data_IF_875044806058
#
_entry.id   IF_875044806058
#
_cell.length_a   1.000
_cell.length_b   1.000
_cell.length_c   1.000
_cell.angle_alpha   90.00
_cell.angle_beta   90.00
_cell.angle_gamma   90.00
#
_symmetry.space_group_name_H-M   'P 1'
#
loop_
_entity.id
_entity.type
_entity.pdbx_description
1 polymer ?
#
# COMPACT_ATOMS: atom_id res chain seq x y z
N UNK A 1 7.13 11.63 -25.22
CA UNK A 1 7.42 10.55 -25.13
C UNK A 1 5.96 10.07 -23.86
N UNK A 2 6.18 8.43 -24.22
CA UNK A 2 5.18 7.67 -23.46
C UNK A 2 5.19 8.19 -21.93
N UNK A 3 4.50 8.77 -21.53
CA UNK A 3 3.91 8.69 -20.00
C UNK A 3 3.76 7.52 -19.02
N UNK A 4 4.67 6.37 -19.13
CA UNK A 4 5.18 5.03 -18.47
C UNK A 4 5.09 4.88 -17.22
N UNK A 5 3.45 4.13 -17.04
CA UNK A 5 3.45 3.91 -15.50
C UNK A 5 4.03 2.76 -15.24
N UNK A 6 4.29 2.50 -14.25
CA UNK A 6 5.06 0.97 -14.13
C UNK A 6 4.44 0.61 -12.59
N UNK A 7 4.10 -0.45 -12.47
CA UNK A 7 3.05 -1.35 -11.80
C UNK A 7 3.81 -2.61 -11.01
N UNK A 8 3.87 -2.27 -9.55
CA UNK A 8 4.75 -3.26 -9.06
C UNK A 8 4.67 -4.08 -7.70
N UNK A 9 4.05 -5.24 -7.82
CA UNK A 9 3.57 -5.77 -6.79
C UNK A 9 4.81 -5.87 -5.40
N UNK A 10 4.64 -5.11 -4.59
CA UNK A 10 5.54 -5.47 -3.30
C UNK A 10 5.27 -5.73 -2.11
N UNK A 11 4.16 -6.64 -1.72
CA UNK A 11 4.12 -7.10 -0.71
C UNK A 11 2.65 -7.82 -0.89
N UNK A 12 2.59 -9.20 -0.51
CA UNK A 12 1.20 -9.36 0.30
C UNK A 12 1.12 -10.33 1.48
N UNK A 13 -0.01 -10.22 2.12
CA UNK A 13 0.02 -10.93 3.26
C UNK A 13 -1.79 -11.60 3.10
N UNK A 14 -2.07 -12.87 3.48
CA UNK A 14 -2.97 -13.70 3.37
C UNK A 14 -3.68 -13.88 4.76
N UNK A 15 -5.10 -13.13 5.05
CA UNK A 15 -6.09 -13.69 6.01
C UNK A 15 -7.11 -14.60 5.59
N UNK A 16 -7.01 -15.77 6.09
CA UNK A 16 -8.25 -16.68 5.55
C UNK A 16 -8.31 -17.23 4.31
N UNK A 17 -9.36 -16.68 3.48
CA UNK A 17 -9.65 -16.86 2.27
C UNK A 17 -8.88 -16.09 1.01
N UNK A 18 -8.41 -15.13 2.14
CA UNK A 18 -8.46 -13.18 1.40
C UNK A 18 -6.83 -13.01 1.17
N UNK A 19 -6.71 -12.55 -0.10
CA UNK A 19 -5.29 -11.91 -0.23
C UNK A 19 -5.50 -10.33 0.06
N UNK A 20 -4.13 -9.96 0.59
CA UNK A 20 -3.85 -8.25 0.63
C UNK A 20 -2.93 -7.98 0.04
N UNK A 21 -2.77 -7.29 -0.82
CA UNK A 21 -1.81 -7.03 -1.68
C UNK A 21 -1.14 -5.36 -2.14
N UNK A 22 0.16 -4.75 -1.59
CA UNK A 22 0.52 -3.87 -1.97
C UNK A 22 0.85 -3.64 -3.32
N UNK A 23 0.25 -2.68 -4.23
CA UNK A 23 0.76 -2.32 -5.62
C UNK A 23 1.51 -1.25 -5.73
N UNK A 24 2.66 -1.13 -5.80
CA UNK A 24 3.38 0.48 -6.07
C UNK A 24 3.07 0.84 -7.13
N UNK A 25 2.48 2.41 -7.42
CA UNK A 25 2.01 3.05 -9.16
C UNK A 25 3.48 3.90 -9.23
N UNK A 26 4.16 3.70 -10.10
CA UNK A 26 5.59 4.75 -10.52
C UNK A 26 5.15 5.03 -11.04
N UNK A 27 4.40 7.09 -11.32
CA UNK A 27 4.44 7.78 -12.05
C UNK A 27 5.97 8.42 -12.40
N UNK A 28 6.26 8.17 -13.27
CA UNK A 28 7.74 8.99 -14.28
C UNK A 28 8.05 10.52 -12.99
N UNK A 29 8.90 10.46 -12.36
CA UNK A 29 9.72 11.62 -11.52
C UNK A 29 9.31 12.29 -10.01
N UNK A 30 8.01 11.96 -9.93
CA UNK A 30 7.61 13.35 -8.87
C UNK A 30 6.90 12.47 -8.18
N UNK A 31 5.73 11.26 -8.39
CA UNK A 31 4.62 10.91 -7.12
C UNK A 31 4.22 9.86 -7.66
N UNK A 32 4.98 9.06 -6.94
CA UNK A 32 4.38 7.39 -6.44
C UNK A 32 3.13 7.09 -4.80
N UNK A 33 2.23 6.66 -5.66
CA UNK A 33 1.21 6.13 -5.24
C UNK A 33 0.92 4.73 -5.09
N UNK A 34 0.29 4.49 -3.84
CA UNK A 34 0.13 2.65 -3.69
C UNK A 34 -0.64 2.57 -3.36
N UNK A 35 -1.27 1.55 -4.39
CA UNK A 35 -3.05 1.10 -3.45
C UNK A 35 -2.67 0.13 -3.20
N UNK A 36 -3.31 -0.29 -1.83
CA UNK A 36 -3.90 -1.75 -0.93
C UNK A 36 -5.00 -2.68 -2.01
N UNK A 37 -4.92 -3.48 -2.26
CA UNK A 37 -6.21 -4.52 -2.94
C UNK A 37 -6.77 -5.22 -1.98
N UNK A 38 -7.63 -5.90 -1.54
CA UNK A 38 -8.15 -6.92 -0.79
C UNK A 38 -8.93 -7.67 -1.86
N UNK A 39 -8.69 -8.54 -2.10
CA UNK A 39 -8.78 -10.26 -3.21
C UNK A 39 -9.73 -11.31 -2.46
N UNK A 40 -10.54 -11.53 -2.77
CA UNK A 40 -10.81 -13.16 -2.09
C UNK A 40 -10.38 -14.09 -3.31
N UNK A 41 -9.62 -15.18 -2.50
CA UNK A 41 -8.73 -15.54 -3.19
C UNK A 41 -9.15 -17.04 -4.03
N UNK A 42 -10.24 -17.28 -3.76
CA UNK A 42 -11.17 -18.35 -4.45
C UNK A 42 -11.66 -17.96 -6.17
N UNK A 43 -11.96 -16.63 -6.08
CA UNK A 43 -12.63 -16.06 -7.00
C UNK A 43 -11.86 -15.04 -8.21
N UNK A 44 -10.71 -14.39 -7.02
CA UNK A 44 -9.62 -13.45 -7.63
C UNK A 44 -10.35 -12.65 -8.08
N UNK A 45 -11.79 -12.10 -7.34
CA UNK A 45 -12.28 -11.13 -7.37
C UNK A 45 -11.66 -9.75 -6.79
N UNK A 46 -11.36 -8.70 -6.96
CA UNK A 46 -10.80 -7.44 -5.87
C UNK A 46 -12.01 -7.16 -5.29
N UNK A 47 -12.38 -7.49 -3.72
CA UNK A 47 -12.88 -6.65 -3.13
C UNK A 47 -13.43 -5.95 -3.01
N UNK A 48 -11.57 -5.27 -2.52
CA UNK A 48 -11.71 -3.67 -2.00
C UNK A 48 -10.36 -3.50 -3.01
N UNK A 49 -10.56 -2.04 -3.01
CA UNK A 49 -9.29 -1.39 -3.13
C UNK A 49 -9.20 0.34 -2.44
N UNK A 50 -8.19 0.29 -2.11
CA UNK A 50 -7.91 1.95 -1.57
C UNK A 50 -6.10 2.72 -2.24
N UNK A 51 -6.45 3.72 -2.60
CA UNK A 51 -4.88 4.50 -3.07
C UNK A 51 -4.81 5.30 -1.99
N UNK A 52 -3.37 5.08 -1.54
CA UNK A 52 -2.66 5.76 -0.12
C UNK A 52 -1.79 6.89 -1.30
N UNK A 53 -2.28 8.23 -1.05
CA UNK A 53 -1.10 8.94 -1.95
C UNK A 53 -0.46 10.20 -1.07
N UNK A 54 0.75 10.67 -0.81
CA UNK A 54 1.46 11.45 0.07
C UNK A 54 0.77 13.05 -0.79
N UNK A 55 1.06 13.86 0.34
CA UNK A 55 0.78 15.18 -0.18
C UNK A 55 2.59 15.92 -0.30
N UNK A 56 2.81 16.34 -1.64
CA UNK A 56 4.09 16.81 -1.71
C UNK A 56 4.96 15.75 -1.44
N UNK A 57 4.89 14.69 -1.50
CA UNK A 57 6.32 13.40 -0.98
C UNK A 57 5.83 12.46 -1.74
N UNK A 58 7.03 11.31 -1.79
CA UNK A 58 6.79 10.07 -2.67
C UNK A 58 6.61 8.93 -1.13
N UNK A 59 6.06 8.44 -1.85
CA UNK A 59 5.27 7.42 -1.15
C UNK A 59 5.50 5.79 -1.35
N UNK A 60 6.41 5.06 -0.98
CA UNK A 60 6.45 3.91 -1.06
C UNK A 60 6.54 2.79 0.01
N UNK A 61 5.45 1.87 0.08
CA UNK A 61 5.47 0.55 0.81
C UNK A 61 5.90 -0.79 0.47
N UNK A 62 6.43 -1.36 1.66
CA UNK A 62 7.18 -2.83 0.76
C UNK A 62 7.07 -3.91 1.97
N UNK A 63 6.46 -3.47 2.94
CA UNK A 63 6.03 -4.07 3.73
C UNK A 63 4.46 -4.59 4.51
N UNK A 64 3.89 -5.43 4.54
CA UNK A 64 2.08 -5.70 5.14
C UNK A 64 2.43 -7.00 5.76
N UNK A 65 1.91 -6.82 7.05
CA UNK A 65 2.03 -7.93 8.04
C UNK A 65 0.85 -7.78 8.77
N UNK A 66 -0.14 -9.25 9.07
CA UNK A 66 -1.18 -9.55 9.41
C UNK A 66 -1.21 -9.95 10.36
N UNK A 67 -1.57 -8.94 11.91
CA UNK A 67 -2.05 -9.01 13.05
C UNK A 67 -3.02 -10.45 13.65
N UNK A 68 -3.01 -10.80 14.82
CA UNK A 68 -3.82 -11.79 15.34
C UNK A 68 -5.35 -11.08 15.34
N UNK A 69 -5.48 -10.25 15.55
CA UNK A 69 -6.46 -9.50 15.58
C UNK A 69 -7.25 -8.69 14.07
N UNK A 70 -6.69 -9.44 13.58
CA UNK A 70 -7.33 -9.22 11.77
C UNK A 70 -6.76 -8.17 11.51
N UNK A 71 -6.06 -7.22 12.15
CA UNK A 71 -5.67 -5.85 11.70
C UNK A 71 -4.28 -6.08 11.15
N UNK A 72 -4.38 -5.03 9.24
CA UNK A 72 -3.22 -5.14 8.74
C UNK A 72 -2.19 -3.80 9.01
N UNK A 73 -1.32 -4.06 9.69
CA UNK A 73 0.14 -3.03 9.61
C UNK A 73 0.61 -2.83 8.03
N UNK A 74 0.64 -1.51 7.62
CA UNK A 74 1.72 -1.56 6.05
C UNK A 74 2.88 -0.63 6.62
N UNK A 75 3.69 -1.26 6.39
CA UNK A 75 5.22 -0.35 6.17
C UNK A 75 5.71 0.46 5.22
N UNK A 76 5.46 1.85 5.49
CA UNK A 76 5.59 2.60 4.23
C UNK A 76 6.80 3.50 4.36
N UNK A 77 7.71 3.95 3.60
CA UNK A 77 8.94 4.86 3.39
C UNK A 77 8.16 6.62 2.67
N UNK A 78 7.77 7.60 3.14
CA UNK A 78 7.32 8.96 2.51
C UNK A 78 9.04 9.60 2.80
N UNK A 79 9.13 10.06 1.45
CA UNK A 79 10.05 10.48 1.00
C UNK A 79 9.70 11.89 0.03
N UNK A 80 10.17 13.19 1.43
CA UNK A 80 9.74 14.27 0.62
C UNK A 80 10.67 15.42 -0.24
N UNK A 81 12.02 14.85 0.42
CA UNK A 81 13.39 15.55 -0.69
C UNK A 81 14.36 14.31 -0.41
N UNK A 82 15.61 14.94 -0.88
CA UNK A 82 16.76 13.78 -1.00
C UNK A 82 17.07 13.86 0.81
N UNK A 83 16.56 14.82 1.26
CA UNK A 83 17.58 15.00 2.62
C UNK A 83 17.15 14.43 3.81
N UNK A 84 15.19 14.57 3.55
CA UNK A 84 14.05 14.56 4.01
C UNK A 84 13.28 13.56 4.29
N UNK A 85 13.13 12.21 4.77
CA UNK A 85 11.93 10.93 4.96
C UNK A 85 11.97 10.92 6.21
N UNK A 86 10.74 9.54 6.19
CA UNK A 86 9.88 8.83 7.17
C UNK A 86 9.76 7.88 7.15
N UNK A 87 9.69 7.07 7.75
CA UNK A 87 9.03 5.85 7.91
C UNK A 87 7.43 5.86 8.55
N UNK A 88 6.80 5.67 7.93
CA UNK A 88 5.57 5.30 8.57
C UNK A 88 4.34 4.50 8.90
N UNK A 89 3.88 3.88 9.87
CA UNK A 89 3.27 2.28 9.37
C UNK A 89 1.84 3.09 9.95
N UNK A 90 1.25 2.16 8.69
CA UNK A 90 -0.25 2.61 8.38
C UNK A 90 -0.94 1.35 8.58
N UNK A 91 -1.51 1.08 9.74
CA UNK A 91 -2.82 0.13 10.51
C UNK A 91 -4.26 0.75 9.49
N UNK A 92 -4.75 -1.02 9.59
CA UNK A 92 -6.14 -0.73 8.70
C UNK A 92 -6.92 -2.07 9.07
N UNK A 93 -8.08 -2.15 9.13
CA UNK A 93 -8.80 -3.68 9.39
C UNK A 93 -8.72 -4.31 8.28
N UNK A 94 -9.31 -5.82 8.37
CA UNK A 94 -9.99 -6.30 6.90
C UNK A 94 -10.50 -5.67 5.78
N UNK A 95 -11.38 -4.23 6.23
CA UNK A 95 -12.20 -3.83 5.16
C UNK A 95 -11.58 -2.46 4.67
N UNK A 96 -10.01 -2.56 4.92
CA UNK A 96 -9.07 -1.62 4.35
C UNK A 96 -9.79 -0.04 4.97
N UNK A 97 -10.29 0.06 6.55
CA UNK A 97 -10.80 1.12 7.03
C UNK A 97 -8.78 1.56 7.49
N UNK A 98 -8.51 2.51 7.19
CA UNK A 98 -7.20 3.54 7.26
C UNK A 98 -7.71 4.24 8.62
N UNK A 99 -6.25 3.89 9.93
CA UNK A 99 -6.03 4.91 10.74
C UNK A 99 -4.51 5.23 10.44
N UNK A 100 -4.35 6.44 10.68
CA UNK A 100 -2.67 6.92 10.70
C UNK A 100 -2.78 6.17 12.05
N UNK A 101 -1.47 5.72 12.61
CA UNK A 101 -0.77 5.58 13.32
C UNK A 101 -0.23 6.34 13.79
N UNK A 102 0.03 7.15 15.66
CA UNK A 102 0.81 8.07 16.19
C UNK A 102 1.63 7.93 15.49
#
# INVERSE_FOLDING_TARGET
EADGFTSLSRGMVRIDSTLYMIVDVIHNVTKSSVTVMHLDMQTGLILQQVHLVARNANLSCRDIVASADLSITIACHVTFNASTSKSVLINTNSQLLFAKLP
#
